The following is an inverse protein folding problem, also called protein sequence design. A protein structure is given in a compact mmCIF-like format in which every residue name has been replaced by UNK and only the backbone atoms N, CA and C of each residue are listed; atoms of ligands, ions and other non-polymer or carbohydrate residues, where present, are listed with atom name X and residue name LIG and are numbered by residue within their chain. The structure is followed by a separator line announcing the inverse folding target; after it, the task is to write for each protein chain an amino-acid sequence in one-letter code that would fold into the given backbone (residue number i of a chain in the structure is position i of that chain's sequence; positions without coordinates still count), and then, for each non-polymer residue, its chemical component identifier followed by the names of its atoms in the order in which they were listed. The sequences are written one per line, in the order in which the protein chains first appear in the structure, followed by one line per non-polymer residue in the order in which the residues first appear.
data_IF_484436745660
#
_entry.id   IF_484436745660
#
_cell.length_a   1.000
_cell.length_b   1.000
_cell.length_c   1.000
_cell.angle_alpha   90.00
_cell.angle_beta   90.00
_cell.angle_gamma   90.00
#
_symmetry.space_group_name_H-M   'P 1'
#
loop_
_entity.id
_entity.type
_entity.pdbx_description
1 polymer ?
#
# COMPACT_ATOMS: atom_id res chain seq x y z
N UNK A 1 -10.30 2.62 42.99
CA UNK A 1 -8.79 2.03 42.57
C UNK A 1 -8.30 1.79 40.88
N UNK A 2 -7.25 2.77 40.86
CA UNK A 2 -7.21 2.83 39.25
C UNK A 2 -5.17 2.60 38.91
N UNK A 3 -4.94 1.59 38.95
CA UNK A 3 -3.76 2.22 37.66
C UNK A 3 -4.34 1.34 36.39
N UNK A 4 -4.83 1.69 35.06
CA UNK A 4 -3.71 2.36 34.15
C UNK A 4 -2.19 1.30 33.70
N UNK A 5 -2.66 0.75 32.99
CA UNK A 5 -1.14 0.28 32.00
C UNK A 5 -1.24 -1.10 31.33
N UNK A 6 -2.22 -1.14 30.67
CA UNK A 6 -1.35 -2.57 29.61
C UNK A 6 -1.38 -2.63 27.91
N UNK A 7 -1.44 -1.45 27.77
CA UNK A 7 -2.08 -0.67 26.18
C UNK A 7 0.01 -0.68 25.92
N UNK A 8 0.51 -0.63 26.50
CA UNK A 8 2.14 -0.35 26.35
C UNK A 8 3.01 -1.40 25.74
N UNK A 9 2.37 -2.97 25.99
CA UNK A 9 2.87 -4.04 25.96
C UNK A 9 2.19 -4.45 24.29
N UNK A 10 0.78 -4.17 24.05
CA UNK A 10 0.31 -4.42 23.29
C UNK A 10 0.92 -3.85 21.67
N UNK A 11 1.39 -2.88 22.23
CA UNK A 11 1.59 -1.90 20.78
C UNK A 11 2.92 -2.34 20.55
N UNK A 12 3.57 -2.61 21.81
CA UNK A 12 4.94 -2.93 21.25
C UNK A 12 5.34 -4.32 20.27
N UNK A 13 4.39 -5.18 20.56
CA UNK A 13 4.42 -6.50 20.38
C UNK A 13 3.67 -6.53 18.85
N UNK A 14 2.68 -5.50 18.37
CA UNK A 14 2.03 -5.27 17.05
C UNK A 14 2.90 -4.20 16.38
N UNK A 15 3.71 -3.41 16.86
CA UNK A 15 4.91 -2.72 16.35
C UNK A 15 5.87 -3.59 15.80
N UNK A 16 6.32 -4.67 16.71
CA UNK A 16 7.31 -5.62 16.21
C UNK A 16 6.42 -6.60 15.20
N UNK A 17 5.02 -7.07 14.78
CA UNK A 17 4.55 -7.78 14.29
C UNK A 17 4.16 -7.21 13.36
N UNK A 18 4.00 -5.94 13.10
CA UNK A 18 4.17 -4.98 11.55
C UNK A 18 5.53 -4.84 11.12
N UNK A 19 6.50 -5.14 11.37
CA UNK A 19 7.91 -5.11 11.30
C UNK A 19 8.05 -6.66 10.48
N UNK A 20 7.75 -8.20 10.82
CA UNK A 20 7.91 -8.92 10.76
C UNK A 20 6.61 -9.29 9.38
N UNK A 21 5.87 -8.69 9.73
CA UNK A 21 4.65 -8.53 8.12
C UNK A 21 4.85 -8.23 7.29
N UNK A 22 5.85 -7.15 7.33
CA UNK A 22 6.50 -5.91 6.27
C UNK A 22 7.33 -6.91 5.51
N UNK A 23 8.21 -7.71 6.42
CA UNK A 23 9.58 -8.30 5.63
C UNK A 23 8.62 -9.77 5.02
N UNK A 24 7.97 -10.24 5.24
CA UNK A 24 7.34 -11.28 4.48
C UNK A 24 6.70 -10.81 3.43
N UNK A 25 6.20 -9.56 3.53
CA UNK A 25 5.74 -9.07 2.25
C UNK A 25 6.23 -8.84 1.02
N UNK A 26 7.66 -8.40 1.92
CA UNK A 26 8.42 -7.68 0.70
C UNK A 26 9.09 -8.82 0.32
N UNK A 27 9.71 -10.38 0.82
CA UNK A 27 9.69 -11.60 0.44
C UNK A 27 8.79 -12.22 -0.65
N UNK A 28 7.29 -12.15 -0.42
CA UNK A 28 6.20 -12.37 -1.15
C UNK A 28 6.02 -11.60 -2.40
N UNK A 29 6.60 -10.50 -2.49
CA UNK A 29 6.66 -9.16 -3.27
C UNK A 29 7.92 -9.98 -4.42
N UNK A 30 9.16 -9.78 -3.50
CA UNK A 30 10.43 -10.55 -4.88
C UNK A 30 10.49 -11.93 -4.96
N UNK A 31 8.96 -12.84 -4.24
CA UNK A 31 8.98 -14.26 -5.42
C UNK A 31 8.08 -13.72 -6.36
N UNK A 32 7.20 -12.86 -6.57
CA UNK A 32 6.27 -12.87 -7.94
C UNK A 32 4.78 -12.81 -7.12
N UNK A 33 4.89 -13.38 -6.11
CA UNK A 33 3.57 -13.17 -5.00
C UNK A 33 2.83 -12.33 -4.54
N UNK A 34 2.55 -11.36 -5.63
CA UNK A 34 1.83 -9.70 -5.43
C UNK A 34 0.39 -10.19 -4.14
N UNK A 35 -0.42 -10.86 -4.85
CA UNK A 35 -1.46 -11.15 -4.01
C UNK A 35 -0.88 -11.41 -2.47
N UNK A 36 -0.66 -12.65 -1.36
CA UNK A 36 0.22 -12.67 -0.67
C UNK A 36 0.72 -11.62 -0.04
N UNK A 37 1.83 -10.86 -0.85
CA UNK A 37 2.61 -9.57 -0.26
C UNK A 37 1.43 -8.60 -0.22
N UNK A 38 0.28 -8.77 -0.83
CA UNK A 38 -1.20 -7.51 -0.19
C UNK A 38 -1.67 -7.57 0.76
N UNK A 39 -1.94 -9.00 0.95
CA UNK A 39 -2.78 -9.34 2.02
C UNK A 39 -1.91 -8.71 3.14
N UNK A 40 -0.17 -9.30 3.35
CA UNK A 40 0.97 -9.17 4.56
C UNK A 40 0.92 -7.43 4.69
N UNK A 41 1.16 -6.99 3.88
CA UNK A 41 1.01 -5.25 3.95
C UNK A 41 -0.50 -4.54 4.10
N UNK A 42 -1.52 -5.22 3.56
CA UNK A 42 -2.35 -4.86 4.39
C UNK A 42 -2.59 -4.84 5.95
N UNK A 43 -1.87 -5.99 6.35
CA UNK A 43 -2.46 -6.16 7.73
C UNK A 43 -1.39 -5.52 8.31
N UNK A 44 -0.28 -4.97 7.59
CA UNK A 44 0.96 -4.44 8.66
C UNK A 44 0.34 -2.57 8.16
N UNK A 45 -0.19 -2.16 7.77
CA UNK A 45 -0.44 -1.04 7.13
C UNK A 45 -2.36 -0.52 7.91
N UNK A 46 -2.64 -1.71 7.99
CA UNK A 46 -3.67 -1.60 9.44
C UNK A 46 -3.45 -1.25 11.06
N UNK A 47 -2.29 -1.82 11.11
CA UNK A 47 -1.48 -1.87 12.04
C UNK A 47 -0.55 -0.51 12.47
N UNK A 48 -0.72 0.50 11.25
CA UNK A 48 0.05 1.49 11.57
C UNK A 48 1.66 1.79 10.90
N UNK A 49 1.67 0.73 10.19
CA UNK A 49 3.16 0.57 9.29
C UNK A 49 3.02 1.49 8.20
N UNK A 50 3.92 2.64 8.10
CA UNK A 50 4.09 3.74 7.01
C UNK A 50 4.41 2.77 5.94
N UNK A 51 6.01 2.19 5.74
CA UNK A 51 6.45 1.27 5.22
C UNK A 51 5.61 0.22 4.20
N UNK A 52 4.68 0.20 5.69
CA UNK A 52 3.34 -1.64 4.76
C UNK A 52 2.75 -0.89 4.10
N UNK A 53 1.82 1.03 4.61
CA UNK A 53 0.84 1.65 3.49
C UNK A 53 1.82 1.74 2.05
N UNK A 54 3.21 1.93 2.06
CA UNK A 54 3.94 2.41 0.39
C UNK A 54 3.88 1.40 0.02
N UNK A 55 4.49 -0.21 0.87
CA UNK A 55 4.10 -1.22 0.30
C UNK A 55 3.05 -1.88 -0.46
N UNK A 56 1.97 -1.70 0.02
CA UNK A 56 0.97 -1.98 -0.42
C UNK A 56 0.22 -1.32 -1.54
N UNK A 57 0.57 0.44 -1.67
CA UNK A 57 0.21 1.31 -2.64
C UNK A 57 1.26 0.61 -3.99
N UNK A 58 2.53 0.34 -4.16
CA UNK A 58 3.33 0.09 -4.82
C UNK A 58 2.35 -1.28 -5.77
N UNK A 59 2.09 -2.64 -4.90
CA UNK A 59 0.55 -3.16 -5.42
C UNK A 59 -0.24 -2.92 -5.86
N UNK A 60 -0.93 -1.81 -6.05
CA UNK A 60 -1.85 -1.21 -6.68
C UNK A 60 -1.12 -0.35 -7.67
N UNK A 61 0.02 0.00 -7.71
CA UNK A 61 0.18 1.08 -8.88
C UNK A 61 0.59 0.54 -10.04
N UNK A 62 0.38 1.08 -10.89
CA UNK A 62 0.31 0.69 -12.47
C UNK A 62 2.00 1.20 -12.88
N UNK A 63 2.45 1.88 -12.49
CA UNK A 63 3.92 1.78 -12.59
C UNK A 63 4.66 1.14 -12.50
N UNK A 64 4.62 0.44 -11.01
CA UNK A 64 5.07 -0.52 -10.45
C UNK A 64 5.08 -1.57 -10.62
N UNK A 65 3.69 -2.16 -11.23
CA UNK A 65 3.24 -3.41 -12.27
C UNK A 65 3.52 -3.57 -13.50
N UNK A 66 3.83 -2.44 -13.79
CA UNK A 66 4.68 -2.15 -15.53
C UNK A 66 5.59 -2.62 -15.58
N UNK A 67 6.26 -2.11 -14.81
CA UNK A 67 8.14 -2.33 -14.73
C UNK A 67 8.39 -4.01 -14.46
N UNK A 68 7.62 -4.43 -13.65
CA UNK A 68 7.67 -5.52 -13.12
C UNK A 68 7.63 -6.49 -14.71
N UNK A 69 6.35 -6.53 -15.06
CA UNK A 69 5.93 -7.26 -16.53
C UNK A 69 5.08 -8.34 -16.24
N UNK A 70 4.46 -7.78 -14.61
CA UNK A 70 3.58 -8.72 -14.17
C UNK A 70 2.04 -8.21 -14.91
N UNK A 71 1.94 -9.04 -16.10
CA UNK A 71 0.45 -9.25 -16.73
C UNK A 71 -0.19 -10.28 -15.93
N UNK A 72 -0.93 -9.33 -15.34
CA UNK A 72 -2.41 -10.30 -14.67
C UNK A 72 -2.97 -9.88 -13.02
N UNK A 73 -2.55 -9.05 -13.03
CA UNK A 73 -2.90 -8.06 -11.53
C UNK A 73 -3.44 -7.29 -11.91
N UNK A 74 -4.47 -6.74 -12.06
CA UNK A 74 -5.27 -5.27 -11.73
C UNK A 74 -4.83 -4.17 -11.14
N UNK A 75 -4.03 -3.09 -11.64
CA UNK A 75 -3.70 -2.11 -11.14
C UNK A 75 -4.76 -1.47 -10.48
N UNK A 76 -4.69 -0.97 -9.77
CA UNK A 76 -5.69 0.24 -9.23
C UNK A 76 -5.35 1.77 -8.46
N UNK A 77 -5.21 2.70 -9.97
CA UNK A 77 -4.57 4.22 -9.15
C UNK A 77 -5.05 4.37 -8.32
N UNK A 78 -6.55 4.39 -7.91
CA UNK A 78 -7.24 4.99 -6.75
C UNK A 78 -6.63 4.70 -5.61
N UNK A 79 -6.75 3.16 -5.27
CA UNK A 79 -6.34 2.57 -4.04
C UNK A 79 -4.96 3.01 -3.79
N UNK A 80 -3.58 2.89 -4.59
CA UNK A 80 -2.70 3.39 -4.36
C UNK A 80 -2.29 5.05 -3.58
N UNK A 81 -3.41 5.71 -4.34
CA UNK A 81 -2.91 6.96 -3.90
C UNK A 81 -3.51 7.04 -2.18
N UNK A 82 -4.48 6.48 -2.20
CA UNK A 82 -5.13 6.46 -0.57
C UNK A 82 -4.11 6.27 0.19
N UNK A 83 -3.28 5.02 -0.35
CA UNK A 83 -2.54 3.98 0.66
C UNK A 83 -1.26 5.12 0.64
N UNK A 84 -0.40 5.62 -0.47
CA UNK A 84 0.45 6.58 -0.06
C UNK A 84 0.14 8.13 0.99
N UNK A 85 -1.22 8.35 0.24
CA UNK A 85 -1.60 9.67 1.42
C UNK A 85 -1.42 9.32 2.97
N UNK A 86 -2.36 7.82 3.19
CA UNK A 86 -1.50 7.59 4.56
C UNK A 86 -0.46 7.38 4.58
N UNK A 87 0.33 6.49 4.30
CA UNK A 87 1.81 6.70 4.48
C UNK A 87 2.48 7.89 4.88
N UNK A 88 1.89 9.00 3.60
CA UNK A 88 2.35 10.34 4.12
C UNK A 88 1.94 10.87 5.38
N UNK A 89 0.83 10.59 5.76
CA UNK A 89 0.41 10.94 7.25
C UNK A 89 1.10 10.40 8.25
N UNK A 90 1.64 8.99 8.31
CA UNK A 90 2.17 8.51 9.05
C UNK A 90 3.80 8.54 9.23
N UNK A 91 4.33 9.64 8.60
CA UNK A 91 5.42 10.58 8.41
C UNK A 91 6.44 9.74 7.27
N UNK A 92 5.53 8.93 6.27
CA UNK A 92 6.88 8.08 5.48
C UNK A 92 7.15 9.47 4.14
N UNK A 93 8.17 9.65 4.07
CA UNK A 93 8.74 11.00 2.92
C UNK A 93 8.79 10.78 1.62
N UNK A 94 9.28 9.03 1.53
CA UNK A 94 9.30 8.28 0.87
C UNK A 94 7.90 8.10 -0.64
N UNK A 95 6.91 8.01 0.02
CA UNK A 95 5.76 7.85 -0.41
C UNK A 95 4.72 9.15 -0.69
N UNK A 96 5.53 10.03 -0.93
CA UNK A 96 5.00 11.53 -1.56
C UNK A 96 5.66 11.43 -2.87
N UNK A 97 6.91 11.18 -2.85
CA UNK A 97 7.79 11.36 -4.34
C UNK A 97 7.03 10.13 -5.65
N UNK A 98 6.71 8.61 -4.51
CA UNK A 98 5.80 7.57 -5.34
C UNK A 98 4.74 8.18 -5.97
N UNK A 99 3.76 8.91 -4.90
CA UNK A 99 2.47 9.25 -5.33
C UNK A 99 2.40 10.34 -6.68
N UNK A 100 3.64 11.25 -6.67
CA UNK A 100 4.02 12.21 -7.91
C UNK A 100 4.04 11.39 -8.72
N UNK A 101 4.91 10.18 -9.07
CA UNK A 101 5.57 9.33 -10.54
C UNK A 101 3.66 8.91 -10.76
N UNK A 102 3.16 8.25 -9.71
CA UNK A 102 1.90 8.07 -9.89
C UNK A 102 0.88 8.80 -10.58
N UNK A 103 0.65 9.91 -9.94
CA UNK A 103 -0.09 11.30 -10.74
C UNK A 103 0.18 11.37 -12.08
N UNK A 104 1.46 11.94 -12.23
CA UNK A 104 2.15 11.84 -13.71
C UNK A 104 1.75 10.55 -14.43
N UNK A 105 1.53 9.46 -13.94
CA UNK A 105 1.34 8.39 -14.95
C UNK A 105 0.16 8.51 -15.27
N UNK A 106 -1.24 8.58 -14.16
CA UNK A 106 -2.41 9.22 -14.06
C UNK A 106 -2.68 9.99 -15.41
N UNK A 107 -1.85 11.88 -15.49
CA UNK A 107 -2.18 12.33 -16.59
C UNK A 107 -1.68 11.54 -18.15
N UNK A 108 -0.92 10.72 -17.75
CA UNK A 108 -0.50 10.46 -19.49
C UNK A 108 -1.61 9.62 -19.44
N UNK A 109 -2.18 8.53 -18.93
CA UNK A 109 -2.92 7.34 -19.26
C UNK A 109 -4.01 7.44 -18.70
N UNK A 110 -4.79 8.35 -18.21
CA UNK A 110 -5.86 8.84 -17.61
C UNK A 110 -7.44 8.97 -18.67
N UNK A 111 -6.64 9.22 -19.28
CA UNK A 111 -8.42 9.31 -20.65
C UNK A 111 -8.50 8.01 -20.56
N UNK A 112 -8.82 6.72 -20.42
CA UNK A 112 -9.00 5.81 -20.29
C UNK A 112 -9.72 5.17 -19.47
N UNK A 113 -9.39 6.04 -17.87
CA UNK A 113 -9.95 5.45 -16.73
C UNK A 113 -11.38 5.86 -16.74
N UNK A 114 -11.85 6.85 -17.15
CA UNK A 114 -12.96 7.65 -17.39
C UNK A 114 -13.95 7.34 -17.53
N UNK A 115 -14.16 5.85 -18.27
CA UNK A 115 -15.26 5.23 -19.51
C UNK A 115 -15.96 4.32 -18.81
N UNK A 116 -15.21 3.57 -17.41
CA UNK A 116 -16.11 2.37 -16.57
C UNK A 116 -16.81 2.92 -15.54
N UNK A 117 -17.57 4.27 -14.90
CA UNK A 117 -18.52 4.64 -14.35
C UNK A 117 -19.59 5.31 -15.42
N UNK A 118 -20.27 4.85 -16.35
CA UNK A 118 -21.74 5.61 -17.07
C UNK A 118 -22.64 4.32 -16.07
N UNK A 119 -23.47 4.18 -15.42
CA UNK A 119 -24.59 3.73 -15.19
C UNK A 119 -25.47 3.69 -16.51
N UNK A 120 -25.76 2.39 -16.73
CA UNK A 120 -27.16 2.29 -18.27
C UNK A 120 -28.44 2.85 -17.56
N UNK A 121 -28.77 4.30 -18.37
CA UNK A 121 -29.68 4.72 -19.00
C UNK A 121 -30.83 5.14 -17.98
#
# INVERSE_FOLDING_TARGET
MTPKTETGTALASQAGMMGVLLKRADEKLAEGDISAARLLYERAAQGGSAAACVGLAKTYDPVFLTQRGTSGMQPDPQRATEWYQKAISLGDEGAAAQLNGLARWKLQHGSETLSQTLPPR
#
